data_IF_465973115280
#
_entry.id   IF_465973115280
#
_cell.length_a   1.000
_cell.length_b   1.000
_cell.length_c   1.000
_cell.angle_alpha   90.00
_cell.angle_beta   90.00
_cell.angle_gamma   90.00
#
_symmetry.space_group_name_H-M   'P 1'
#
loop_
_entity.id
_entity.type
_entity.pdbx_description
1 polymer ?
#
# COMPACT_ATOMS: atom_id res chain seq x y z
N UNK A 1 -27.11 -1.78 -5.74
CA UNK A 1 -25.71 -2.77 -5.95
C UNK A 1 -25.53 -3.92 -6.54
N UNK A 2 -24.56 -3.70 -7.30
CA UNK A 2 -24.80 -4.78 -8.39
C UNK A 2 -24.14 -6.33 -7.84
N UNK A 3 -24.75 -7.00 -8.41
CA UNK A 3 -24.59 -8.61 -7.74
C UNK A 3 -23.43 -9.16 -8.55
N UNK A 4 -22.16 -10.19 -8.58
CA UNK A 4 -21.28 -10.56 -9.17
C UNK A 4 -21.52 -11.84 -9.03
N UNK A 5 -22.70 -13.02 -9.22
CA UNK A 5 -22.31 -14.28 -8.74
C UNK A 5 -21.47 -15.34 -9.75
N UNK A 6 -21.39 -15.10 -10.93
CA UNK A 6 -20.52 -15.52 -12.04
C UNK A 6 -19.01 -15.04 -11.60
N UNK A 7 -18.99 -13.95 -11.27
CA UNK A 7 -17.77 -13.51 -10.49
C UNK A 7 -16.95 -13.99 -9.94
N UNK A 8 -17.70 -13.80 -8.75
CA UNK A 8 -17.28 -14.37 -7.37
C UNK A 8 -17.07 -16.25 -7.08
N UNK A 9 -18.05 -16.65 -7.95
CA UNK A 9 -17.79 -18.24 -8.32
C UNK A 9 -16.78 -19.09 -8.97
N UNK A 10 -16.16 -17.69 -9.77
CA UNK A 10 -14.80 -18.23 -10.50
C UNK A 10 -13.58 -18.12 -10.02
N UNK A 11 -14.09 -16.80 -8.50
CA UNK A 11 -12.66 -16.52 -7.81
C UNK A 11 -11.59 -17.94 -7.14
N UNK A 12 -10.61 -17.71 -7.75
CA UNK A 12 -9.71 -19.50 -6.95
C UNK A 12 -9.87 -19.35 -5.27
N UNK A 13 -9.60 -19.90 -4.44
CA UNK A 13 -9.45 -19.95 -3.26
C UNK A 13 -7.43 -19.90 -2.87
N UNK A 14 -7.71 -18.92 -2.02
CA UNK A 14 -5.96 -18.40 -2.23
C UNK A 14 -5.92 -18.25 -0.68
N UNK A 15 -4.59 -18.24 -0.11
CA UNK A 15 -4.13 -18.69 1.44
C UNK A 15 -2.57 -17.69 0.72
N UNK A 16 -3.01 -17.32 2.40
CA UNK A 16 -1.58 -16.65 2.40
C UNK A 16 -0.01 -17.26 2.57
N UNK A 17 -0.30 -18.68 3.06
CA UNK A 17 0.58 -19.43 3.00
C UNK A 17 0.73 -20.05 1.66
N UNK A 18 0.37 -19.94 0.68
CA UNK A 18 0.65 -20.00 -0.60
C UNK A 18 1.69 -20.03 -0.92
N UNK A 19 2.84 -21.04 -1.44
CA UNK A 19 4.00 -20.45 -2.25
C UNK A 19 4.01 -20.26 -3.56
N UNK A 20 2.99 -20.62 -4.85
CA UNK A 20 2.62 -20.54 -5.80
C UNK A 20 1.23 -19.96 -5.87
N UNK A 21 1.16 -19.32 -7.29
CA UNK A 21 0.00 -18.45 -7.43
C UNK A 21 -0.34 -19.13 -9.10
N UNK A 22 -1.86 -19.47 -9.49
CA UNK A 22 -2.38 -20.20 -10.78
C UNK A 22 -3.17 -18.52 -11.30
N UNK A 23 -3.03 -17.70 -10.35
CA UNK A 23 -3.93 -16.59 -10.42
C UNK A 23 -3.20 -15.15 -10.00
N UNK A 24 -3.17 -14.39 -10.75
CA UNK A 24 -2.43 -13.15 -10.29
C UNK A 24 -2.62 -11.98 -10.01
N UNK A 25 -2.79 -10.69 -9.50
CA UNK A 25 -3.39 -9.34 -9.67
C UNK A 25 -3.11 -9.08 -11.45
N UNK A 26 -2.59 -9.53 -12.12
CA UNK A 26 -2.57 -9.04 -13.92
C UNK A 26 -3.79 -10.11 -14.41
N UNK A 27 -3.82 -10.85 -13.80
CA UNK A 27 -4.97 -11.78 -14.41
C UNK A 27 -6.12 -11.09 -14.12
N UNK A 28 -6.46 -10.93 -13.04
CA UNK A 28 -7.62 -10.02 -12.15
C UNK A 28 -8.11 -9.03 -13.48
N UNK A 29 -6.91 -7.98 -13.24
CA UNK A 29 -6.97 -7.25 -14.39
C UNK A 29 -7.60 -6.89 -15.91
N UNK A 30 -6.88 -8.33 -16.14
CA UNK A 30 -7.82 -8.84 -17.34
C UNK A 30 -9.17 -9.29 -17.58
N UNK A 31 -9.20 -10.14 -16.50
CA UNK A 31 -10.67 -11.17 -16.45
C UNK A 31 -11.65 -10.44 -15.78
N UNK A 32 -11.18 -9.99 -14.49
CA UNK A 32 -12.43 -9.86 -13.43
C UNK A 32 -13.16 -7.99 -14.03
N UNK A 33 -11.60 -7.31 -13.62
CA UNK A 33 -12.43 -5.93 -13.86
C UNK A 33 -13.09 -5.36 -14.96
N UNK A 34 -12.71 -6.24 -16.12
CA UNK A 34 -13.74 -5.77 -17.32
C UNK A 34 -15.03 -5.67 -17.32
N UNK A 35 -15.47 -6.34 -16.38
CA UNK A 35 -16.70 -7.01 -15.93
C UNK A 35 -17.84 -6.48 -14.79
N UNK A 36 -16.99 -5.63 -14.48
CA UNK A 36 -17.43 -4.58 -13.09
C UNK A 36 -18.26 -3.76 -13.77
N UNK A 37 -19.32 -2.81 -13.06
CA UNK A 37 -19.73 -1.36 -13.73
C UNK A 37 -18.54 -0.65 -13.36
N UNK A 38 -19.43 0.57 -14.66
CA UNK A 38 -18.33 1.58 -14.16
C UNK A 38 -18.24 2.57 -12.45
N UNK A 39 -19.37 2.30 -11.93
CA UNK A 39 -19.18 3.02 -10.65
C UNK A 39 -18.27 1.61 -9.58
N UNK A 40 -18.25 0.59 -9.81
CA UNK A 40 -17.67 -0.75 -9.49
C UNK A 40 -16.22 -0.47 -9.55
N UNK A 41 -15.87 -0.41 -11.00
CA UNK A 41 -14.62 0.22 -11.33
C UNK A 41 -14.04 0.99 -10.52
N UNK A 42 -14.79 2.59 -10.70
CA UNK A 42 -14.01 3.51 -9.75
C UNK A 42 -13.25 2.85 -8.42
N UNK A 43 -14.13 2.04 -7.57
CA UNK A 43 -13.63 1.61 -6.41
C UNK A 43 -12.17 0.34 -6.45
N UNK A 44 -12.27 -0.02 -7.74
CA UNK A 44 -11.04 -1.03 -7.77
C UNK A 44 -10.31 0.15 -7.83
N UNK A 45 -10.21 0.98 -8.74
CA UNK A 45 -9.10 2.21 -9.17
C UNK A 45 -8.48 2.39 -8.42
N UNK A 46 -9.12 2.47 -6.82
CA UNK A 46 -8.58 3.17 -5.62
C UNK A 46 -7.79 2.27 -5.11
N UNK A 47 -7.62 0.82 -5.07
CA UNK A 47 -6.52 0.03 -4.98
C UNK A 47 -5.45 0.09 -6.31
N UNK A 48 -5.53 0.26 -6.98
CA UNK A 48 -4.33 0.79 -7.75
C UNK A 48 -3.75 1.71 -8.39
N UNK A 49 -4.12 2.82 -7.56
CA UNK A 49 -3.88 4.03 -7.54
C UNK A 49 -2.68 4.36 -6.40
N UNK A 50 -2.17 3.37 -5.38
CA UNK A 50 -0.84 3.08 -4.55
C UNK A 50 0.36 2.79 -5.73
N UNK A 51 -0.16 2.49 -6.80
CA UNK A 51 0.94 2.08 -7.91
C UNK A 51 1.15 3.60 -8.53
N UNK A 52 0.14 4.05 -8.94
CA UNK A 52 0.30 5.68 -9.66
C UNK A 52 0.82 6.52 -8.57
N UNK A 53 0.61 6.64 -7.41
CA UNK A 53 0.97 6.96 -6.19
C UNK A 53 2.48 7.35 -6.46
N UNK A 54 3.45 6.13 -6.11
CA UNK A 54 4.60 5.64 -6.57
C UNK A 54 5.75 6.31 -7.60
N UNK A 55 4.77 5.94 -8.56
CA UNK A 55 4.66 6.47 -9.86
C UNK A 55 5.11 7.86 -10.41
N UNK A 56 4.06 8.57 -9.43
CA UNK A 56 3.81 10.03 -9.76
C UNK A 56 5.79 10.86 -8.94
N UNK A 57 5.70 10.32 -7.49
CA UNK A 57 6.76 10.78 -6.94
C UNK A 57 8.08 9.97 -7.84
N UNK A 58 8.08 9.35 -8.62
CA UNK A 58 9.55 8.66 -9.53
C UNK A 58 9.75 10.07 -10.32
N UNK A 59 8.41 9.93 -10.98
CA UNK A 59 8.71 10.96 -11.98
C UNK A 59 8.73 12.73 -11.83
N UNK A 60 8.61 12.88 -10.78
CA UNK A 60 8.68 14.41 -10.24
C UNK A 60 9.66 14.80 -9.77
N UNK A 61 10.60 13.42 -9.48
CA UNK A 61 11.89 13.43 -8.92
C UNK A 61 12.96 12.89 -10.43
N UNK A 62 12.58 12.21 -10.95
CA UNK A 62 13.22 11.72 -12.03
C UNK A 62 11.97 11.84 -13.65
N UNK A 63 12.53 11.76 -14.84
CA UNK A 63 11.36 12.29 -16.04
C UNK A 63 11.50 11.26 -16.68
N UNK A 64 12.55 10.59 -16.68
CA UNK A 64 13.03 9.05 -17.33
C UNK A 64 12.60 7.79 -16.31
N UNK A 65 12.16 8.03 -15.09
CA UNK A 65 12.00 7.03 -14.33
C UNK A 65 11.38 5.73 -14.49
N UNK A 66 12.01 4.74 -14.59
CA UNK A 66 11.03 3.72 -14.75
C UNK A 66 9.84 3.23 -13.97
N UNK A 67 8.63 3.14 -14.11
CA UNK A 67 7.28 3.20 -13.95
C UNK A 67 6.72 1.75 -13.65
N UNK A 68 5.82 1.37 -12.70
CA UNK A 68 5.08 0.05 -12.40
C UNK A 68 4.07 0.60 -13.01
N UNK A 69 3.69 -0.34 -14.18
CA UNK A 69 2.55 -0.73 -15.08
C UNK A 69 1.32 -1.45 -14.34
N UNK A 70 1.19 -1.38 -12.96
CA UNK A 70 -0.36 -2.05 -12.73
C UNK A 70 -1.11 -0.44 -12.05
N UNK A 71 -0.18 0.71 -12.25
CA UNK A 71 -1.72 1.95 -11.98
C UNK A 71 -2.23 1.95 -12.81
N UNK A 72 -3.31 2.78 -12.64
CA UNK A 72 -4.57 3.25 -13.70
C UNK A 72 -3.91 3.69 -14.82
N UNK A 73 -2.84 4.82 -14.48
CA UNK A 73 -2.04 5.54 -15.81
C UNK A 73 -0.99 5.00 -15.83
N UNK A 74 -0.73 5.43 -16.84
CA UNK A 74 0.79 5.37 -18.01
C UNK A 74 1.75 6.45 -17.27
N UNK A 75 2.89 5.84 -17.10
CA UNK A 75 4.30 6.60 -17.52
C UNK A 75 4.01 8.30 -18.01
N UNK A 76 3.29 8.01 -19.54
CA UNK A 76 3.28 9.26 -20.18
C UNK A 76 1.84 10.14 -19.43
N UNK A 77 0.94 9.29 -19.03
CA UNK A 77 -0.55 10.40 -18.47
C UNK A 77 -0.03 11.08 -17.48
N UNK A 78 0.98 10.32 -16.59
CA UNK A 78 1.33 10.71 -15.68
C UNK A 78 2.52 12.28 -15.85
N UNK A 79 3.37 11.96 -16.53
CA UNK A 79 4.05 12.77 -17.23
C UNK A 79 3.24 14.15 -17.43
N UNK A 80 2.30 14.05 -18.81
CA UNK A 80 1.42 15.17 -19.36
C UNK A 80 0.77 15.89 -18.12
N UNK A 81 0.01 14.65 -17.03
CA UNK A 81 -0.58 15.26 -15.89
C UNK A 81 0.46 16.67 -14.97
N UNK A 82 1.54 16.04 -14.70
CA UNK A 82 2.78 16.78 -13.97
C UNK A 82 2.90 18.02 -14.85
N UNK A 83 2.96 17.83 -16.48
CA UNK A 83 3.34 19.02 -17.35
C UNK A 83 1.96 19.85 -17.49
N UNK A 84 0.66 19.45 -17.27
CA UNK A 84 -0.17 20.53 -17.52
C UNK A 84 -0.39 21.00 -15.69
N UNK A 85 -0.38 20.44 -14.85
CA UNK A 85 -0.07 21.00 -13.33
C UNK A 85 0.45 22.04 -13.02
N UNK A 86 1.82 21.86 -13.53
CA UNK A 86 2.90 22.77 -13.64
C UNK A 86 2.89 23.98 -14.63
N UNK A 87 1.83 23.88 -15.68
CA UNK A 87 1.81 25.16 -16.85
C UNK A 87 0.76 25.93 -16.41
N UNK A 88 -0.16 25.22 -15.37
CA UNK A 88 -1.44 26.07 -14.58
C UNK A 88 -2.74 25.81 -15.53
N UNK A 89 -3.00 25.05 -16.14
CA UNK A 89 -3.98 24.07 -16.76
C UNK A 89 -4.94 24.10 -15.43
N UNK A 90 -6.05 24.35 -15.81
CA UNK A 90 -7.44 24.30 -15.24
C UNK A 90 -7.77 22.83 -14.79
N UNK A 91 -7.37 22.32 -13.17
CA UNK A 91 -7.52 21.54 -12.71
C UNK A 91 -8.94 20.73 -12.00
N UNK A 92 -9.97 21.50 -12.47
CA UNK A 92 -11.80 20.80 -13.15
C UNK A 92 -11.62 20.21 -14.22
N UNK A 93 -10.78 20.89 -14.84
CA UNK A 93 -11.02 20.06 -16.57
C UNK A 93 -9.84 18.31 -16.24
N UNK A 94 -9.21 18.45 -15.33
CA UNK A 94 -8.29 17.27 -15.79
C UNK A 94 -9.47 15.97 -14.93
N UNK A 95 -8.85 14.95 -16.31
CA UNK A 95 -10.14 13.63 -15.55
C UNK A 95 -9.29 12.73 -14.95
N UNK A 96 -8.16 13.24 -13.59
CA UNK A 96 -7.43 12.59 -12.62
C UNK A 96 -8.01 12.66 -11.41
N UNK A 97 -7.77 11.53 -10.44
CA UNK A 97 -8.15 11.95 -8.99
C UNK A 97 -7.91 13.18 -8.05
N UNK A 98 -8.11 14.31 -7.98
CA UNK A 98 -8.15 16.15 -7.44
C UNK A 98 -7.05 15.89 -6.56
N UNK A 99 -6.79 14.35 -5.84
CA UNK A 99 -5.68 14.68 -4.58
C UNK A 99 -4.52 14.23 -5.61
N UNK A 100 -4.40 14.00 -6.72
CA UNK A 100 -2.63 14.03 -7.41
C UNK A 100 -2.44 15.24 -7.60
N UNK A 101 -3.57 15.90 -8.37
CA UNK A 101 -3.86 17.00 -8.99
C UNK A 101 -3.09 18.00 -7.45
N UNK A 102 -3.58 18.17 -6.29
CA UNK A 102 -3.44 18.64 -5.22
C UNK A 102 -2.26 18.58 -4.81
N UNK A 103 -1.58 17.00 -4.85
CA UNK A 103 0.14 17.10 -4.40
C UNK A 103 0.93 17.54 -5.46
N UNK A 104 0.77 17.74 -6.71
CA UNK A 104 1.46 18.12 -7.71
C UNK A 104 1.44 19.67 -7.49
N UNK A 105 0.60 20.30 -7.52
CA UNK A 105 0.54 21.64 -7.02
C UNK A 105 1.05 22.47 -5.66
N UNK A 106 1.32 21.13 -4.79
CA UNK A 106 1.95 21.65 -3.56
C UNK A 106 3.48 21.09 -4.09
N UNK A 107 3.91 20.17 -4.78
CA UNK A 107 5.14 19.94 -4.79
C UNK A 107 6.47 20.97 -5.62
N UNK A 108 5.38 22.01 -6.50
CA UNK A 108 5.83 23.19 -6.81
C UNK A 108 5.26 24.36 -6.26
N UNK A 109 5.24 24.08 -4.86
CA UNK A 109 4.83 25.24 -4.44
C UNK A 109 5.83 25.57 -3.29
N UNK A 110 6.31 26.93 -2.79
CA UNK A 110 6.90 27.36 -1.84
C UNK A 110 7.04 26.65 -0.64
N UNK A 111 5.88 25.83 -0.81
CA UNK A 111 5.60 25.31 1.02
C UNK A 111 5.92 23.64 0.61
N UNK A 112 6.80 23.38 -0.03
CA UNK A 112 6.77 21.92 -0.61
C UNK A 112 8.37 21.88 0.75
N UNK A 113 8.49 20.77 1.25
CA UNK A 113 9.15 19.98 2.06
C UNK A 113 10.52 19.34 0.88
N UNK A 114 11.48 19.65 0.56
CA UNK A 114 12.43 18.56 -0.19
C UNK A 114 12.58 17.06 0.60
N UNK A 115 12.28 17.07 1.92
CA UNK A 115 12.19 15.84 2.54
C UNK A 115 11.31 14.81 1.84
N UNK A 116 12.06 13.63 0.95
CA UNK A 116 11.05 12.74 -0.14
C UNK A 116 10.22 12.34 1.12
N UNK A 117 10.64 11.90 2.27
CA UNK A 117 9.62 11.14 3.20
C UNK A 117 8.66 12.01 3.87
N UNK A 118 8.34 13.50 3.91
CA UNK A 118 7.76 14.30 3.99
C UNK A 118 6.76 14.09 2.74
N UNK A 119 7.35 14.44 1.62
CA UNK A 119 6.69 14.31 0.35
C UNK A 119 5.33 12.99 0.13
N UNK A 120 5.92 11.76 0.54
CA UNK A 120 5.57 10.67 0.59
C UNK A 120 4.84 10.34 1.75
N UNK A 121 4.95 11.12 2.77
CA UNK A 121 3.37 11.08 4.44
C UNK A 121 2.03 12.15 3.67
N UNK A 122 2.68 12.94 2.75
CA UNK A 122 1.42 13.89 2.47
C UNK A 122 1.13 13.57 1.50
N UNK A 123 1.51 12.56 0.50
CA UNK A 123 0.86 12.29 -0.87
C UNK A 123 -0.03 11.01 0.02
N UNK A 124 0.51 10.34 0.79
CA UNK A 124 -0.40 9.19 1.61
C UNK A 124 -1.58 10.01 2.44
N UNK A 125 -1.45 10.94 2.87
CA UNK A 125 -2.84 11.94 3.77
C UNK A 125 -3.87 11.85 2.49
N UNK A 126 -3.01 12.88 1.61
CA UNK A 126 -4.10 12.87 0.72
C UNK A 126 -5.12 12.01 -0.40
N UNK A 127 -4.33 10.71 -0.32
CA UNK A 127 -5.13 9.13 -1.09
C UNK A 127 -5.66 8.82 -0.40
N UNK A 128 -5.08 8.55 1.05
CA UNK A 128 -6.58 8.07 2.13
C UNK A 128 -7.63 9.10 2.36
N UNK A 129 -7.77 10.14 2.60
CA UNK A 129 -8.48 11.21 2.64
C UNK A 129 -9.46 10.92 1.51
N UNK A 130 -9.12 10.66 -0.06
CA UNK A 130 -9.25 10.61 -0.85
C UNK A 130 -10.19 9.01 -1.18
N UNK A 131 -9.72 8.46 -0.39
CA UNK A 131 -10.09 6.90 -0.82
C UNK A 131 -11.46 6.88 0.43
N UNK A 132 -11.20 7.37 1.75
CA UNK A 132 -12.13 7.85 2.64
C UNK A 132 -13.40 8.60 2.25
N UNK A 133 -13.44 9.07 1.20
CA UNK A 133 -14.68 10.00 0.14
C UNK A 133 -15.33 8.99 -0.23
N UNK A 134 -15.39 7.83 -0.49
CA UNK A 134 -16.32 6.92 -0.61
C UNK A 134 -17.66 6.51 -0.04
N UNK A 135 -18.82 6.11 -1.32
CA UNK A 135 -19.90 6.15 -0.68
C UNK A 135 -20.06 4.54 -0.32
N UNK A 136 -19.09 4.22 -0.14
CA UNK A 136 -18.85 2.40 0.22
C UNK A 136 -18.44 1.87 1.29
N UNK A 137 -18.81 1.80 2.62
CA UNK A 137 -18.58 1.94 4.06
C UNK A 137 -17.67 0.48 4.32
N UNK A 138 -17.22 -0.03 3.28
CA UNK A 138 -16.81 -1.62 3.34
C UNK A 138 -15.09 -0.45 2.94
N UNK A 139 -15.29 -0.20 1.94
CA UNK A 139 -13.94 0.84 1.40
C UNK A 139 -13.26 1.62 2.13
N UNK A 140 -14.20 2.63 2.93
CA UNK A 140 -13.86 3.81 3.76
C UNK A 140 -13.38 2.77 5.43
N UNK A 141 -13.46 1.61 5.36
CA UNK A 141 -13.20 1.27 6.72
C UNK A 141 -12.07 0.33 7.00
N UNK A 142 -11.90 -0.18 5.17
CA UNK A 142 -10.54 -0.48 5.03
C UNK A 142 -9.37 0.38 4.90
N UNK A 143 -10.02 1.53 3.99
CA UNK A 143 -8.63 2.77 3.88
C UNK A 143 -8.24 3.41 5.74
N UNK A 144 -9.36 3.59 6.05
CA UNK A 144 -9.34 3.69 7.82
C UNK A 144 -8.71 2.72 8.48
N UNK A 145 -8.83 1.89 8.16
CA UNK A 145 -7.97 0.53 9.26
C UNK A 145 -6.75 0.85 8.57
N UNK A 146 -6.35 0.87 7.34
CA UNK A 146 -4.58 0.85 6.91
C UNK A 146 -4.03 2.43 7.64
N UNK A 147 -4.96 3.00 7.51
CA UNK A 147 -4.36 4.38 8.06
C UNK A 147 -4.00 4.32 9.28
N UNK A 148 -5.26 3.99 9.95
CA UNK A 148 -4.43 3.91 11.73
C UNK A 148 -3.72 3.06 12.31
N UNK A 149 -3.39 1.38 11.35
CA UNK A 149 -2.59 0.92 11.39
C UNK A 149 -0.84 1.22 11.38
N UNK A 150 -0.83 1.89 10.07
CA UNK A 150 0.34 2.59 9.51
C UNK A 150 0.68 3.52 11.12
N UNK A 151 -0.14 4.29 10.80
CA UNK A 151 0.40 5.56 11.72
C UNK A 151 0.43 5.00 13.79
N UNK A 152 -0.59 4.37 14.04
CA UNK A 152 0.09 3.59 15.18
C UNK A 152 1.51 2.78 15.24
N UNK A 153 1.76 1.81 14.20
CA UNK A 153 2.93 1.29 14.18
C UNK A 153 4.68 2.33 14.18
N UNK A 154 3.78 3.61 12.86
CA UNK A 154 4.92 4.97 13.16
C UNK A 154 4.81 5.52 14.58
N UNK A 155 3.95 5.50 15.01
CA UNK A 155 4.10 5.99 16.85
C UNK A 155 5.00 5.52 17.63
N UNK A 156 4.58 3.97 17.41
CA UNK A 156 5.53 3.14 18.30
C UNK A 156 7.05 3.14 17.80
N UNK A 157 7.04 3.11 16.89
CA UNK A 157 8.80 3.40 16.08
C UNK A 157 9.05 4.55 16.90
N UNK A 158 8.61 6.10 16.33
CA UNK A 158 9.01 7.03 16.74
C UNK A 158 9.51 7.06 18.13
N UNK A 159 8.42 6.84 19.16
CA UNK A 159 8.87 6.44 20.62
C UNK A 159 9.82 5.72 21.01
N UNK A 160 9.75 4.44 20.58
CA UNK A 160 10.86 3.64 20.84
C UNK A 160 12.21 4.75 20.54
N UNK A 161 12.46 5.14 19.79
CA UNK A 161 13.62 6.09 18.98
C UNK A 161 13.47 7.24 19.56
N UNK A 162 12.74 7.87 20.47
CA UNK A 162 12.68 9.11 20.76
C UNK A 162 12.44 10.51 19.92
N UNK A 163 11.79 10.02 18.42
CA UNK A 163 11.27 11.08 17.98
C UNK A 163 10.13 11.60 17.88
N UNK A 164 9.79 12.57 17.33
CA UNK A 164 8.43 13.66 17.43
C UNK A 164 7.81 12.68 16.72
N UNK A 165 6.92 12.34 17.25
CA UNK A 165 5.77 11.57 17.14
C UNK A 165 4.78 12.01 16.35
N UNK A 166 3.99 13.15 16.45
CA UNK A 166 3.55 14.06 15.88
C UNK A 166 3.86 13.87 14.26
N UNK A 167 5.35 14.47 13.71
CA UNK A 167 5.79 14.24 12.26
C UNK A 167 5.59 12.99 11.68
N UNK A 168 5.54 12.05 11.93
CA UNK A 168 5.42 10.82 11.41
C UNK A 168 3.93 10.41 11.87
N UNK A 169 2.98 11.18 11.97
CA UNK A 169 1.10 10.45 11.97
C UNK A 169 0.35 11.68 10.99
N UNK A 170 -0.07 10.67 9.62
CA UNK A 170 -0.33 11.43 8.44
C UNK A 170 -2.11 11.08 9.08
N UNK A 171 -2.61 12.08 7.89
CA UNK A 171 -4.25 12.70 8.50
C UNK A 171 -4.84 12.74 9.89
N UNK A 172 -5.83 13.19 9.37
CA UNK A 172 -7.21 13.92 10.54
C UNK A 172 -8.11 12.71 11.53
N UNK A 173 -7.84 11.74 11.31
CA UNK A 173 -8.98 10.76 12.38
C UNK A 173 -8.73 10.64 13.74
N UNK A 174 -9.93 10.21 14.33
CA UNK A 174 -9.72 10.52 16.02
C UNK A 174 -8.16 10.23 16.42
N UNK A 175 -8.54 8.33 16.11
CA UNK A 175 -7.04 8.00 16.18
C UNK A 175 -5.87 8.71 15.89
N UNK A 176 -5.97 9.28 14.36
CA UNK A 176 -4.39 10.14 14.27
C UNK A 176 -4.34 11.55 15.24
N UNK A 177 -5.28 12.15 15.77
CA UNK A 177 -5.33 12.78 16.60
C UNK A 177 -4.98 13.01 18.12
N UNK A 178 -4.79 11.54 18.36
CA UNK A 178 -5.10 10.98 19.64
C UNK A 178 -3.51 10.48 19.61
N UNK A 179 -2.47 10.10 18.24
CA UNK A 179 -1.72 9.62 17.96
C UNK A 179 -0.79 10.95 18.51
N UNK A 180 -1.26 12.18 17.93
CA UNK A 180 -0.29 13.33 17.38
C UNK A 180 -0.71 14.51 19.02
N UNK A 181 -1.24 14.23 20.34
CA UNK A 181 -1.64 14.64 21.47
C UNK A 181 -1.72 14.02 22.76
N UNK A 182 -1.69 12.80 22.48
CA UNK A 182 -1.57 11.94 23.30
C UNK A 182 -0.23 12.08 24.17
N UNK A 183 -0.09 11.87 25.68
CA UNK A 183 0.61 11.49 26.39
C UNK A 183 1.28 10.47 26.70
N UNK A 184 -0.28 9.59 27.09
CA UNK A 184 0.13 8.08 27.20
C UNK A 184 0.91 7.04 26.68
N UNK A 185 1.24 6.12 27.39
CA UNK A 185 2.01 4.97 26.67
C UNK A 185 1.44 4.56 25.58
N UNK A 186 0.00 4.23 25.90
CA UNK A 186 -0.91 3.90 25.05
C UNK A 186 -1.21 4.31 24.16
N UNK A 187 -1.26 6.08 23.91
CA UNK A 187 -2.27 7.39 23.85
C UNK A 187 -3.40 7.20 23.86
N UNK A 188 -4.03 6.48 24.72
CA UNK A 188 -5.24 6.35 25.23
C UNK A 188 -6.03 5.23 23.76
N UNK A 189 -5.37 4.42 23.07
CA UNK A 189 -6.19 3.31 22.21
C UNK A 189 -6.53 1.98 22.99
N UNK A 190 -5.55 1.94 23.53
CA UNK A 190 -6.44 0.82 24.75
C UNK A 190 -7.60 0.25 24.75
N UNK A 191 -8.92 -0.49 24.24
CA UNK A 191 -9.88 -0.31 24.62
C UNK A 191 -11.02 0.24 23.84
N UNK A 192 -10.38 1.17 22.73
CA UNK A 192 -10.89 2.08 21.57
C UNK A 192 -10.46 1.25 20.48
N UNK A 193 -9.87 0.88 20.32
CA UNK A 193 -8.91 0.67 18.88
C UNK A 193 -8.37 -0.88 19.07
N UNK A 194 -9.15 -2.39 19.02
CA UNK A 194 -9.42 -3.65 19.06
C UNK A 194 -8.11 -4.04 18.53
N UNK A 195 -7.11 -3.55 17.90
CA UNK A 195 -6.43 -4.13 17.05
C UNK A 195 -4.58 -3.81 17.74
N UNK A 196 -5.43 -2.67 18.47
CA UNK A 196 -4.05 -1.89 18.99
C UNK A 196 -2.91 -2.96 19.85
N UNK A 197 -3.21 -3.30 21.20
CA UNK A 197 -2.53 -4.23 21.66
C UNK A 197 -1.77 -4.78 20.80
N UNK A 198 -2.61 -6.42 19.97
CA UNK A 198 -1.60 -7.19 19.11
C UNK A 198 -0.87 -5.95 18.44
N UNK A 199 -1.16 -4.55 17.56
CA UNK A 199 0.16 -4.26 17.21
C UNK A 199 1.23 -3.99 18.39
N UNK A 200 1.28 -3.38 19.38
CA UNK A 200 2.11 -3.39 20.46
C UNK A 200 3.36 -4.65 20.86
N UNK A 201 2.35 -5.45 20.60
CA UNK A 201 3.00 -6.65 20.41
C UNK A 201 4.15 -6.95 19.70
N UNK A 202 3.35 -6.73 18.51
CA UNK A 202 4.08 -6.94 17.34
C UNK A 202 5.42 -6.25 17.07
N UNK A 203 5.48 -5.02 17.55
CA UNK A 203 6.44 -4.51 17.51
C UNK A 203 7.89 -4.56 18.49
N UNK A 204 7.67 -5.88 19.16
CA UNK A 204 8.59 -6.37 20.06
C UNK A 204 9.33 -7.28 19.56
N UNK A 205 8.67 -8.65 18.09
CA UNK A 205 9.30 -9.02 17.27
C UNK A 205 10.56 -8.65 16.85
N UNK A 206 11.82 -9.31 16.95
CA UNK A 206 12.85 -8.59 16.24
C UNK A 206 13.30 -8.99 14.83
N UNK A 207 12.38 -9.68 14.50
CA UNK A 207 12.34 -10.32 13.15
C UNK A 207 11.67 -9.64 12.41
N UNK A 208 11.95 -9.01 11.62
CA UNK A 208 10.88 -7.84 10.44
C UNK A 208 10.20 -8.64 9.54
N UNK A 209 10.90 -9.84 9.44
CA UNK A 209 9.86 -10.84 8.34
C UNK A 209 8.78 -11.15 9.38
N UNK A 210 8.60 -11.93 9.97
CA UNK A 210 8.07 -12.36 10.90
C UNK A 210 6.67 -11.28 11.70
N UNK A 211 7.56 -9.98 11.48
CA UNK A 211 6.74 -8.74 12.38
C UNK A 211 5.41 -8.67 10.83
N UNK A 212 6.67 -8.51 9.69
CA UNK A 212 5.76 -7.72 8.75
C UNK A 212 4.14 -8.97 7.90
N UNK A 213 4.89 -10.48 8.35
CA UNK A 213 3.58 -11.44 8.78
C UNK A 213 2.42 -11.32 9.27
N UNK A 214 3.15 -11.35 10.29
CA UNK A 214 1.86 -10.63 11.39
C UNK A 214 0.91 -9.93 10.86
N UNK A 215 1.73 -8.92 10.42
CA UNK A 215 0.99 -7.28 10.23
C UNK A 215 0.15 -7.86 9.02
N UNK A 216 0.29 -8.53 8.07
CA UNK A 216 -0.05 -9.47 7.05
C UNK A 216 -1.55 -10.28 7.58
N UNK A 217 -0.98 -11.34 8.73
CA UNK A 217 -2.57 -11.82 9.16
C UNK A 217 -3.52 -11.33 9.65
N UNK A 218 -3.35 -9.95 10.46
CA UNK A 218 -4.15 -8.96 10.74
C UNK A 218 -4.87 -8.45 9.70
N UNK A 219 -4.24 -8.58 8.60
CA UNK A 219 -5.21 -7.57 7.80
C UNK A 219 -5.79 -8.41 7.26
N UNK A 220 -5.41 -9.75 6.51
CA UNK A 220 -6.40 -11.23 6.44
C UNK A 220 -7.68 -11.23 6.98
N UNK A 221 -6.97 -11.27 8.50
CA UNK A 221 -8.31 -11.58 9.02
C UNK A 221 -9.62 -10.54 9.58
N UNK A 222 -9.07 -8.73 9.54
CA UNK A 222 -9.46 -8.36 9.00
C UNK A 222 -10.48 -8.12 7.77
N UNK A 223 -9.96 -8.77 6.59
CA UNK A 223 -10.32 -8.59 5.43
C UNK A 223 -12.02 -10.11 5.37
N UNK A 224 -11.54 -10.75 5.88
CA UNK A 224 -12.42 -12.05 6.24
C UNK A 224 -13.55 -11.74 7.19
N UNK A 225 -13.24 -11.31 8.25
CA UNK A 225 -14.19 -11.07 8.96
C UNK A 225 -15.27 -9.70 8.21
N UNK A 226 -14.70 -8.37 8.08
CA UNK A 226 -15.45 -7.35 7.36
C UNK A 226 -15.89 -7.79 5.56
N UNK A 227 -15.84 -8.92 5.31
CA UNK A 227 -16.29 -9.82 4.14
C UNK A 227 -17.12 -10.67 4.76
N UNK A 228 -17.63 -10.98 5.89
CA UNK A 228 -18.56 -12.32 6.88
C UNK A 228 -19.69 -12.55 5.69
N UNK A 229 -20.49 -11.15 5.51
CA UNK A 229 -21.65 -11.34 4.50
C UNK A 229 -21.69 -10.69 3.59
N UNK A 230 -20.79 -10.71 3.30
CA UNK A 230 -20.52 -9.95 1.69
C UNK A 230 -20.11 -11.23 0.76
N UNK A 231 -21.21 -11.86 -0.06
CA UNK A 231 -21.16 -13.17 -0.74
C UNK A 231 -20.97 -12.92 -1.89
N UNK A 232 -21.67 -12.13 -2.83
CA UNK A 232 -21.47 -11.76 -4.16
C UNK A 232 -21.18 -10.35 -4.69
N UNK A 233 -20.97 -9.67 -3.45
CA UNK A 233 -21.01 -7.98 -4.06
C UNK A 233 -19.71 -7.40 -3.98
N UNK A 234 -18.96 -6.13 -4.33
CA UNK A 234 -18.13 -5.28 -4.98
C UNK A 234 -16.63 -5.68 -3.87
N UNK A 235 -17.25 -5.46 -2.73
CA UNK A 235 -16.21 -5.60 -1.20
C UNK A 235 -16.22 -7.18 -1.28
N UNK A 236 -16.49 -7.99 -1.51
CA UNK A 236 -16.01 -9.55 -1.33
C UNK A 236 -14.65 -9.53 -2.92
N UNK A 237 -15.25 -9.10 -4.21
CA UNK A 237 -14.14 -8.95 -5.25
C UNK A 237 -12.77 -7.87 -4.98
N UNK A 238 -13.53 -6.98 -4.06
CA UNK A 238 -12.15 -5.90 -3.70
C UNK A 238 -11.08 -6.70 -3.03
N UNK A 239 -11.98 -7.29 -1.73
CA UNK A 239 -10.84 -8.23 -0.63
C UNK A 239 -10.29 -8.95 -1.38
N UNK A 240 -10.85 -10.24 -1.89
CA UNK A 240 -10.13 -11.16 -2.74
C UNK A 240 -8.61 -10.39 -3.63
N UNK A 241 -9.14 -8.60 -4.23
CA UNK A 241 -8.08 -8.07 -5.19
C UNK A 241 -6.80 -8.13 -4.34
N UNK A 242 -7.20 -7.47 -2.40
CA UNK A 242 -6.10 -7.62 -1.77
C UNK A 242 -5.15 -8.42 -0.90
N UNK A 243 -6.49 -9.65 -1.25
CA UNK A 243 -5.62 -10.76 -0.39
C UNK A 243 -4.78 -11.57 -1.65
N UNK A 244 -4.99 -11.44 -3.11
CA UNK A 244 -4.39 -11.63 -4.07
C UNK A 244 -2.88 -10.94 -4.29
N UNK A 245 -2.84 -9.97 -3.73
CA UNK A 245 -2.00 -9.20 -3.86
C UNK A 245 -1.21 -8.99 -2.61
N UNK A 246 -1.28 -8.97 -1.67
CA UNK A 246 -1.03 -9.94 -0.55
C UNK A 246 -0.05 -11.43 -0.67
N UNK A 247 -0.46 -12.07 -1.26
CA UNK A 247 0.36 -13.60 -1.50
C UNK A 247 0.87 -13.35 -2.39
N UNK A 248 0.76 -12.35 -3.65
CA UNK A 248 1.77 -11.85 -4.97
C UNK A 248 3.01 -11.51 -4.21
N UNK A 249 2.85 -10.61 -3.16
CA UNK A 249 3.68 -9.89 -2.82
C UNK A 249 5.08 -10.95 -1.92
N UNK A 250 4.26 -11.77 -1.41
CA UNK A 250 5.21 -12.52 -0.25
C UNK A 250 6.19 -13.80 -1.15
N UNK A 251 5.43 -13.94 -2.19
CA UNK A 251 5.74 -15.06 -3.16
C UNK A 251 7.21 -14.30 -4.09
N UNK A 252 6.88 -12.88 -4.64
CA UNK A 252 7.93 -12.46 -4.94
C UNK A 252 8.88 -12.03 -4.07
N UNK A 253 8.91 -11.80 -2.69
CA UNK A 253 9.47 -11.42 -1.67
C UNK A 253 10.59 -12.43 -1.58
N UNK A 254 10.01 -13.99 -1.54
CA UNK A 254 10.91 -15.57 -1.19
C UNK A 254 11.88 -15.44 -2.42
N UNK A 255 11.75 -15.08 -3.59
CA UNK A 255 12.09 -14.78 -4.76
C UNK A 255 13.19 -14.34 -4.42
N UNK A 256 13.05 -13.27 -4.71
CA UNK A 256 14.19 -12.21 -4.26
C UNK A 256 15.11 -12.69 -3.16
N UNK A 257 14.85 -13.41 -1.92
CA UNK A 257 15.55 -13.53 -0.93
C UNK A 257 16.45 -14.87 -1.67
N UNK A 258 15.61 -15.62 -1.83
CA UNK A 258 16.24 -17.03 -2.22
C UNK A 258 17.59 -17.02 -3.31
N UNK A 259 17.23 -16.29 -4.59
CA UNK A 259 17.66 -14.99 -5.29
C UNK A 259 19.51 -15.17 -4.84
N UNK A 260 19.03 -13.89 -3.82
CA UNK A 260 20.21 -13.28 -2.86
C UNK A 260 20.96 -14.49 -2.47
N UNK A 261 20.20 -15.48 -1.75
CA UNK A 261 20.58 -16.42 -0.79
C UNK A 261 21.76 -17.28 -2.13
N UNK A 262 21.72 -17.65 -2.87
CA UNK A 262 21.78 -18.17 -3.94
C UNK A 262 23.29 -17.34 -4.49
N UNK A 263 23.40 -16.13 -4.88
CA UNK A 263 24.43 -15.27 -5.06
C UNK A 263 25.26 -15.25 -3.89
N UNK A 264 24.79 -15.52 -2.93
CA UNK A 264 26.00 -15.50 -1.68
C UNK A 264 26.49 -16.57 -1.24
N UNK A 265 25.89 -17.82 -1.46
CA UNK A 265 26.53 -18.84 -1.73
C UNK A 265 27.56 -19.27 -3.33
N UNK A 266 27.20 -18.27 -4.44
CA UNK A 266 28.13 -19.31 -5.12
C UNK A 266 29.19 -18.18 -4.73
N UNK A 267 29.25 -16.93 -4.22
CA UNK A 267 30.29 -15.77 -4.04
C UNK A 267 31.25 -16.61 -2.91
N UNK A 268 30.82 -17.42 -1.95
CA UNK A 268 31.39 -17.79 -1.15
C UNK A 268 32.13 -18.91 -1.66
N UNK A 269 31.80 -20.07 -3.03
CA UNK A 269 32.17 -20.85 -3.37
C UNK A 269 33.61 -20.34 -3.77
N UNK A 270 32.97 -19.44 -4.66
CA UNK A 270 34.51 -18.76 -5.64
C UNK A 270 35.29 -17.95 -4.82
N UNK A 271 35.21 -17.82 -3.69
CA UNK A 271 36.10 -17.01 -2.20
C UNK A 271 37.24 -18.14 -1.94
N UNK A 272 36.55 -19.41 -2.07
CA UNK A 272 36.80 -20.94 -1.22
C UNK A 272 38.22 -21.43 -2.50
N UNK A 273 37.33 -21.18 -3.59
CA UNK A 273 38.34 -21.89 -4.46
C UNK A 273 39.67 -20.90 -4.66
N UNK A 274 40.31 -20.75 -3.97
CA UNK A 274 42.39 -20.53 -4.19
C UNK A 274 42.80 -21.17 -4.64
N UNK A 275 43.05 -20.91 -6.00
CA UNK A 275 43.82 -21.22 -7.22
C UNK A 275 45.64 -21.59 -6.07
N UNK A 276 45.83 -23.05 -5.91
CA UNK A 276 47.17 -23.39 -5.42
C UNK A 276 48.15 -22.52 -5.56
N UNK A 277 48.98 -21.68 -5.41
CA UNK A 277 50.56 -20.83 -5.24
C UNK A 277 51.32 -21.57 -6.65
N UNK A 278 51.10 -23.31 -6.61
CA UNK A 278 51.79 -24.26 -7.75
C UNK A 278 51.44 -23.77 -8.93
N UNK A 279 50.12 -23.18 -9.58
CA UNK A 279 49.67 -22.97 -11.03
C UNK A 279 49.30 -21.60 -11.54
N UNK A 280 50.30 -20.74 -10.26
CA UNK A 280 50.43 -19.13 -10.82
C UNK A 280 51.88 -19.17 -11.49
#
# INVERSE_FOLDING_TARGET
>A
MSKYYCLVAGLPDIHLEDTKLSYTVADFRTEIYPDLSSADKKLIDLFYLKFDNRNLIKLLNDKDAVTDNRGNYTGQELLDLITQVRDGVNEESLAYPTYLIDFISYYYSENNDDNAAVQEDYLSSLYFEYAMRSKNEFIVSWFEFNLNLNNILAALVSRKYKQDVARSIVGNTDVSIALKTSGARDFGLTGEVDYFEPLLKMTEVDDLVEREKKIDILKWKWLENATFFNYFTIERIFAFLLQLEMVERWILMDKERGSKLFRQMIDSLKNDVQIPVEFR
#
